data_IF_977778555647
#
_entry.id   IF_977778555647
#
_cell.length_a   1.000
_cell.length_b   1.000
_cell.length_c   1.000
_cell.angle_alpha   90.00
_cell.angle_beta   90.00
_cell.angle_gamma   90.00
#
_symmetry.space_group_name_H-M   'P 1'
#
loop_
_entity.id
_entity.type
_entity.pdbx_description
1 polymer ?
#
# COMPACT_ATOMS: atom_id res chain seq x y z
N UNK A 1 -21.42 -4.07 13.53
CA UNK A 1 -20.86 -2.28 14.50
C UNK A 1 -19.87 -1.58 13.80
N UNK A 2 -19.85 -0.41 13.38
CA UNK A 2 -18.94 0.47 12.90
C UNK A 2 -18.40 0.78 14.30
N UNK A 3 -16.66 0.08 13.74
CA UNK A 3 -16.01 0.81 14.84
C UNK A 3 -15.70 2.16 14.89
N UNK A 4 -14.89 2.67 16.28
CA UNK A 4 -15.10 3.99 16.37
C UNK A 4 -13.85 4.89 15.17
N UNK A 5 -12.99 4.11 14.67
CA UNK A 5 -11.95 4.56 13.86
C UNK A 5 -13.20 4.73 12.13
N UNK A 6 -13.74 4.27 12.06
CA UNK A 6 -14.27 4.50 10.71
C UNK A 6 -15.45 5.86 10.58
N UNK A 7 -16.45 5.88 11.91
CA UNK A 7 -16.70 6.70 12.12
C UNK A 7 -15.86 8.18 11.98
N UNK A 8 -14.58 7.83 13.13
CA UNK A 8 -13.59 9.24 12.67
C UNK A 8 -13.12 9.38 11.61
N UNK A 9 -13.15 8.20 10.43
CA UNK A 9 -12.41 8.80 9.11
C UNK A 9 -13.16 8.82 8.44
N UNK A 10 -15.15 8.96 8.35
CA UNK A 10 -15.52 9.69 7.77
C UNK A 10 -16.44 10.74 7.99
N UNK A 11 -16.44 11.21 9.46
CA UNK A 11 -16.92 12.36 10.15
C UNK A 11 -16.19 13.46 9.33
N UNK A 12 -15.02 13.22 8.68
CA UNK A 12 -13.99 14.91 8.57
C UNK A 12 -13.99 14.82 7.07
N UNK A 13 -14.60 15.61 6.42
CA UNK A 13 -13.98 15.34 4.80
C UNK A 13 -12.75 15.46 4.34
N UNK A 14 -11.71 15.79 5.08
CA UNK A 14 -10.14 15.56 4.31
C UNK A 14 -10.12 14.45 4.73
N UNK A 15 -10.16 13.54 5.88
CA UNK A 15 -10.11 12.40 6.17
C UNK A 15 -10.84 11.32 5.48
N UNK A 16 -12.48 11.64 4.95
CA UNK A 16 -12.85 11.09 3.68
C UNK A 16 -12.05 10.77 2.11
N UNK A 17 -11.80 12.44 2.02
CA UNK A 17 -11.14 12.55 0.85
C UNK A 17 -9.83 11.72 0.97
N UNK A 18 -8.97 12.24 1.52
CA UNK A 18 -8.06 11.33 1.47
C UNK A 18 -7.89 9.77 1.55
N UNK A 19 -9.12 9.23 2.76
CA UNK A 19 -9.52 7.80 2.23
C UNK A 19 -9.84 7.37 1.05
N UNK A 20 -10.26 8.36 0.25
CA UNK A 20 -11.02 8.14 -1.23
C UNK A 20 -9.82 8.09 -2.33
N UNK A 21 -8.66 8.86 -1.92
CA UNK A 21 -7.43 9.17 -2.79
C UNK A 21 -6.82 7.80 -2.78
N UNK A 22 -6.91 7.33 -1.49
CA UNK A 22 -6.15 5.89 -1.47
C UNK A 22 -6.79 4.70 -2.13
N UNK A 23 -7.95 4.87 -2.03
CA UNK A 23 -8.91 3.63 -2.88
C UNK A 23 -8.31 3.75 -4.01
N UNK A 24 -8.77 4.92 -5.01
CA UNK A 24 -8.46 5.64 -6.27
C UNK A 24 -7.34 4.74 -6.70
N UNK A 25 -6.38 4.84 -6.14
CA UNK A 25 -4.85 4.60 -6.35
C UNK A 25 -4.86 3.05 -6.28
N UNK A 26 -5.65 2.40 -5.24
CA UNK A 26 -5.60 0.81 -5.21
C UNK A 26 -6.68 0.03 -6.27
N UNK A 27 -7.38 0.68 -6.75
CA UNK A 27 -8.21 -0.12 -7.74
C UNK A 27 -7.81 0.38 -9.57
N UNK A 28 -6.84 1.77 -9.27
CA UNK A 28 -5.85 1.76 -10.49
C UNK A 28 -5.26 0.88 -10.56
N UNK A 29 -4.35 0.67 -9.51
CA UNK A 29 -3.14 -0.55 -9.68
C UNK A 29 -4.19 -1.82 -9.82
N UNK A 30 -4.69 -1.81 -9.58
CA UNK A 30 -5.47 -3.50 -9.20
C UNK A 30 -6.27 -3.63 -10.88
N UNK A 31 -6.29 -2.65 -11.78
CA UNK A 31 -6.91 -2.58 -12.74
C UNK A 31 -5.48 -2.90 -13.99
N UNK A 32 -4.74 -2.38 -13.88
CA UNK A 32 -3.26 -2.86 -14.33
C UNK A 32 -2.84 -3.91 -14.31
N UNK A 33 -3.23 -4.29 -12.72
CA UNK A 33 -2.58 -5.63 -12.69
C UNK A 33 -3.75 -7.11 -13.29
N UNK A 34 -4.58 -7.08 -13.36
CA UNK A 34 -5.62 -7.40 -14.14
C UNK A 34 -5.17 -7.20 -15.68
N UNK A 35 -5.61 -5.58 -16.18
CA UNK A 35 -5.31 -6.06 -17.34
C UNK A 35 -3.97 -6.68 -18.01
N UNK A 36 -2.81 -6.96 -17.23
CA UNK A 36 -1.70 -7.86 -17.68
C UNK A 36 -2.39 -8.88 -17.39
N UNK A 37 -3.05 -9.79 -16.54
CA UNK A 37 -3.54 -10.62 -16.41
C UNK A 37 -4.17 -10.99 -18.09
N UNK A 38 -5.07 -10.11 -18.26
CA UNK A 38 -5.60 -10.30 -19.76
C UNK A 38 -4.89 -10.80 -20.80
N UNK A 39 -3.54 -9.79 -20.61
CA UNK A 39 -2.05 -9.82 -21.83
C UNK A 39 -1.77 -11.45 -21.71
N UNK A 40 -1.99 -12.21 -20.83
CA UNK A 40 -1.08 -13.52 -20.49
C UNK A 40 -1.52 -14.66 -20.46
N UNK A 41 -3.17 -14.71 -20.26
CA UNK A 41 -3.75 -15.36 -20.46
C UNK A 41 -4.37 -16.21 -21.56
N UNK A 42 -3.94 -17.40 -21.91
CA UNK A 42 -4.39 -17.97 -23.30
C UNK A 42 -6.19 -18.35 -23.73
N UNK A 43 -6.88 -18.15 -22.40
CA UNK A 43 -8.67 -17.74 -22.50
C UNK A 43 -9.07 -17.24 -23.31
N UNK A 44 -9.88 -17.19 -24.16
CA UNK A 44 -10.51 -15.60 -24.89
C UNK A 44 -11.25 -15.20 -24.11
N UNK A 45 -11.98 -16.55 -23.39
CA UNK A 45 -13.28 -15.57 -22.61
C UNK A 45 -12.82 -14.77 -20.98
N UNK A 46 -11.31 -15.60 -20.50
CA UNK A 46 -10.94 -14.97 -19.64
C UNK A 46 -10.36 -13.69 -19.76
N UNK A 47 -9.83 -13.62 -20.98
CA UNK A 47 -9.09 -12.45 -21.28
C UNK A 47 -10.37 -11.45 -21.47
N UNK A 48 -11.63 -11.73 -21.83
CA UNK A 48 -12.40 -10.70 -22.00
C UNK A 48 -13.03 -10.39 -20.68
N UNK A 49 -13.19 -10.84 -19.83
CA UNK A 49 -13.46 -11.04 -18.46
C UNK A 49 -12.46 -10.26 -18.00
N UNK A 50 -11.51 -9.97 -17.78
CA UNK A 50 -10.55 -9.65 -17.48
C UNK A 50 -10.44 -7.87 -17.74
N UNK A 51 -10.13 -7.95 -19.38
CA UNK A 51 -10.27 -6.47 -19.72
C UNK A 51 -11.66 -5.74 -19.14
N UNK A 52 -12.72 -6.56 -18.92
CA UNK A 52 -13.96 -5.51 -18.68
C UNK A 52 -14.08 -5.20 -17.15
N UNK A 53 -13.31 -6.16 -16.29
CA UNK A 53 -12.83 -6.01 -14.79
C UNK A 53 -12.04 -4.71 -14.69
N UNK A 54 -10.56 -5.19 -15.28
CA UNK A 54 -9.87 -3.99 -15.74
C UNK A 54 -10.65 -2.52 -15.53
N UNK A 55 -11.23 -2.35 -16.93
CA UNK A 55 -11.64 -1.41 -17.27
C UNK A 55 -12.79 -0.77 -15.90
N UNK A 56 -13.39 -1.15 -15.59
CA UNK A 56 -14.09 -1.46 -13.86
C UNK A 56 -13.47 -0.47 -12.92
N UNK A 57 -12.13 -1.18 -12.88
CA UNK A 57 -11.00 -0.67 -11.85
C UNK A 57 -11.03 0.34 -11.75
N UNK A 58 -10.66 0.78 -13.04
CA UNK A 58 -9.80 2.39 -14.14
C UNK A 58 -11.31 3.29 -13.52
N UNK A 59 -12.73 2.41 -13.87
CA UNK A 59 -13.62 3.90 -13.61
C UNK A 59 -13.77 4.04 -12.39
N UNK A 60 -14.08 2.88 -11.27
CA UNK A 60 -14.20 2.83 -9.58
C UNK A 60 -12.74 4.13 -9.08
N UNK A 61 -11.77 3.67 -9.69
CA UNK A 61 -10.36 4.67 -9.10
C UNK A 61 -10.42 6.05 -9.64
N UNK A 62 -11.77 6.50 -10.67
CA UNK A 62 -12.18 7.82 -11.49
C UNK A 62 -13.06 8.24 -10.71
N UNK A 63 -13.95 7.93 -9.59
CA UNK A 63 -14.89 7.60 -9.50
C UNK A 63 -14.63 8.35 -8.16
N UNK A 64 -13.42 7.83 -7.69
CA UNK A 64 -13.05 7.95 -5.95
C UNK A 64 -12.54 9.08 -6.15
N UNK A 65 -11.26 9.52 -6.76
CA UNK A 65 -10.20 10.50 -7.35
C UNK A 65 -11.55 11.70 -7.20
N UNK A 66 -12.28 11.83 -8.74
CA UNK A 66 -12.84 12.68 -8.50
C UNK A 66 -13.77 13.41 -7.31
N UNK A 67 -14.91 12.55 -6.51
CA UNK A 67 -15.72 12.42 -5.52
C UNK A 67 -14.40 13.58 -3.97
N UNK A 68 -13.55 12.43 -4.12
CA UNK A 68 -12.56 13.54 -3.49
C UNK A 68 -12.07 14.82 -3.68
N UNK A 69 -11.78 15.24 -4.77
CA UNK A 69 -11.45 16.51 -4.99
C UNK A 69 -12.57 17.14 -4.89
N UNK A 70 -14.11 16.58 -5.39
CA UNK A 70 -15.38 17.34 -5.03
C UNK A 70 -15.29 18.25 -3.25
N UNK A 71 -15.14 16.86 -2.38
CA UNK A 71 -15.35 16.87 -1.19
C UNK A 71 -14.20 18.26 -0.45
N UNK A 72 -12.94 18.11 -1.37
CA UNK A 72 -11.49 19.17 -1.07
C UNK A 72 -12.14 20.44 -1.31
N UNK A 73 -12.90 20.95 -2.78
CA UNK A 73 -12.82 21.94 -3.48
C UNK A 73 -14.09 22.81 -2.33
N UNK A 74 -14.96 21.64 -2.13
CA UNK A 74 -16.70 22.43 -1.20
C UNK A 74 -15.99 23.03 -0.31
N UNK A 75 -15.13 22.18 0.03
CA UNK A 75 -14.14 22.99 1.57
C UNK A 75 -13.33 24.64 1.59
N UNK A 76 -12.50 24.39 0.20
CA UNK A 76 -11.71 25.72 0.01
C UNK A 76 -12.77 26.85 0.28
N UNK A 77 -13.64 26.64 -0.44
CA UNK A 77 -14.72 27.87 -0.88
C UNK A 77 -15.50 27.88 0.26
N UNK A 78 -15.28 27.34 1.61
CA UNK A 78 -15.87 27.28 2.78
C UNK A 78 -14.70 28.42 3.59
N UNK A 79 -13.76 27.83 3.67
CA UNK A 79 -12.44 28.69 4.33
C UNK A 79 -11.91 29.91 3.98
N UNK A 80 -11.91 29.79 2.40
CA UNK A 80 -11.56 31.05 1.95
C UNK A 80 -9.81 30.62 2.09
N UNK A 81 -9.18 29.83 2.38
CA UNK A 81 -7.89 29.26 2.48
C UNK A 81 -7.33 28.88 1.28
N UNK A 82 -6.73 29.76 0.66
CA UNK A 82 -5.99 28.93 -0.47
C UNK A 82 -5.03 28.02 -0.13
N UNK A 83 -5.43 26.77 -0.32
CA UNK A 83 -4.85 25.31 0.21
C UNK A 83 -3.50 25.10 -0.48
N UNK A 84 -2.21 24.95 -0.29
CA UNK A 84 -1.41 24.09 -0.08
C UNK A 84 -1.62 23.00 -0.08
N UNK A 85 -2.98 21.98 -0.19
CA UNK A 85 -2.68 20.46 -0.31
C UNK A 85 -2.27 20.08 -1.16
N UNK A 86 -0.95 19.82 -1.34
CA UNK A 86 0.11 19.32 -1.88
C UNK A 86 0.09 17.66 -1.34
N UNK A 87 -0.90 17.04 -1.64
CA UNK A 87 -0.99 16.16 -1.24
C UNK A 87 -0.69 15.10 -2.70
N UNK A 88 0.65 14.32 -2.83
CA UNK A 88 0.67 13.66 -2.84
C UNK A 88 0.21 12.57 -2.85
N UNK A 89 -0.40 11.18 -3.70
CA UNK A 89 -1.64 9.91 -3.36
C UNK A 89 -0.12 9.19 -2.99
N UNK A 90 -0.34 8.47 -2.02
CA UNK A 90 0.03 7.78 -1.29
C UNK A 90 0.03 6.64 -3.26
N UNK A 91 1.42 5.80 -3.26
CA UNK A 91 1.24 4.52 -3.75
C UNK A 91 0.29 3.72 -3.48
N UNK A 92 -0.53 3.07 -4.57
CA UNK A 92 -1.22 2.19 -4.51
C UNK A 92 -0.63 0.45 -4.07
N UNK A 93 -1.03 -0.04 -3.60
CA UNK A 93 -0.92 -1.29 -3.51
C UNK A 93 -1.21 -2.08 -4.64
N UNK A 94 -2.09 -2.32 -5.40
CA UNK A 94 -2.73 -2.89 -6.41
C UNK A 94 -2.71 -4.27 -5.82
N UNK A 95 -2.98 -5.22 -6.60
CA UNK A 95 -2.71 -6.80 -6.03
C UNK A 95 -1.63 -7.27 -5.53
N UNK A 96 -0.45 -6.45 -4.48
CA UNK A 96 -0.12 -6.51 -3.85
C UNK A 96 0.65 -7.73 -4.03
N UNK A 97 1.51 -8.12 -4.43
CA UNK A 97 2.66 -9.24 -3.91
C UNK A 97 2.38 -10.37 -5.53
N UNK A 98 1.46 -10.48 -5.79
CA UNK A 98 0.98 -11.42 -7.41
C UNK A 98 1.83 -10.93 -8.31
N UNK A 99 2.92 -11.54 -8.49
CA UNK A 99 3.28 -11.98 -9.98
C UNK A 99 2.82 -12.26 -11.02
N UNK A 100 1.96 -11.15 -11.29
CA UNK A 100 0.71 -11.79 -12.76
C UNK A 100 1.58 -13.14 -14.12
N UNK A 101 2.58 -12.22 -14.30
CA UNK A 101 3.24 -12.84 -15.36
C UNK A 101 3.79 -14.74 -15.35
N UNK A 102 3.65 -14.85 -14.12
CA UNK A 102 4.30 -16.13 -13.46
C UNK A 102 3.06 -16.61 -13.02
N UNK A 103 2.05 -16.74 -12.50
CA UNK A 103 1.28 -16.88 -12.35
C UNK A 103 -0.32 -17.50 -13.04
N UNK A 104 -0.83 -18.98 -12.49
CA UNK A 104 -2.13 -19.57 -13.24
C UNK A 104 -3.62 -19.04 -13.59
N UNK A 105 -4.32 -18.92 -14.52
CA UNK A 105 -5.28 -18.73 -14.00
C UNK A 105 -6.84 -19.17 -13.19
N UNK A 106 -6.09 -20.04 -12.69
CA UNK A 106 -6.47 -20.52 -11.60
C UNK A 106 -6.40 -19.99 -10.31
N UNK A 107 -4.96 -19.51 -10.32
CA UNK A 107 -4.30 -19.08 -8.79
C UNK A 107 -5.07 -17.54 -9.17
N UNK A 108 -4.74 -17.01 -9.96
CA UNK A 108 -5.48 -15.36 -10.46
C UNK A 108 -7.02 -15.18 -9.93
N UNK A 109 -7.48 -16.33 -11.01
CA UNK A 109 -9.03 -16.03 -10.15
C UNK A 109 -9.69 -16.09 -8.57
N UNK A 110 -8.89 -16.82 -8.18
CA UNK A 110 -9.01 -17.29 -6.54
C UNK A 110 -8.51 -16.34 -6.11
N UNK A 111 -7.31 -15.52 -6.18
CA UNK A 111 -6.65 -14.56 -5.42
C UNK A 111 -7.68 -13.33 -5.87
N UNK A 112 -8.53 -12.94 -7.16
CA UNK A 112 -9.32 -11.94 -7.22
C UNK A 112 -10.80 -12.01 -6.48
N UNK A 113 -11.26 -13.53 -6.72
CA UNK A 113 -12.12 -13.49 -5.71
C UNK A 113 -12.35 -13.34 -4.11
N UNK A 114 -11.27 -13.52 -3.79
CA UNK A 114 -11.16 -13.22 -2.30
C UNK A 114 -10.44 -11.73 -2.12
N UNK A 115 -9.85 -10.99 -3.25
CA UNK A 115 -10.11 -9.86 -3.01
C UNK A 115 -11.00 -8.88 -2.91
N UNK A 116 -12.18 -9.11 -3.76
CA UNK A 116 -13.17 -8.27 -4.30
C UNK A 116 -14.08 -8.92 -3.19
N UNK A 117 -14.32 -9.88 -2.62
CA UNK A 117 -14.98 -10.22 -1.25
C UNK A 117 -15.21 -9.35 -0.49
N UNK A 118 -13.59 -9.08 -0.40
CA UNK A 118 -12.91 -8.30 1.17
C UNK A 118 -13.12 -6.85 0.58
N UNK A 119 -13.45 -6.37 -0.64
CA UNK A 119 -13.50 -4.93 -0.92
C UNK A 119 -14.99 -4.91 -0.84
N UNK A 120 -15.75 -5.35 -1.27
CA UNK A 120 -17.65 -5.77 -1.12
C UNK A 120 -17.81 -5.52 0.45
N UNK A 121 -16.72 -6.22 1.17
CA UNK A 121 -17.53 -6.17 2.73
C UNK A 121 -17.10 -5.55 3.54
N UNK A 122 -15.85 -4.65 2.81
CA UNK A 122 -15.40 -3.58 3.92
C UNK A 122 -16.19 -1.89 2.72
N UNK A 123 -16.64 -2.06 1.51
CA UNK A 123 -17.27 -0.80 0.63
C UNK A 123 -18.55 -0.79 1.34
N UNK A 124 -19.22 -2.16 1.68
CA UNK A 124 -20.48 -2.18 2.68
C UNK A 124 -20.82 -1.42 3.77
N UNK A 125 -19.81 -1.93 4.95
CA UNK A 125 -19.46 -0.88 5.86
C UNK A 125 -19.30 0.72 5.62
N UNK A 126 -18.51 0.87 4.91
CA UNK A 126 -18.43 2.35 4.68
C UNK A 126 -19.48 3.34 4.01
N UNK A 127 -20.40 2.28 3.32
CA UNK A 127 -21.74 3.36 2.54
C UNK A 127 -22.57 3.06 3.94
N UNK A 128 -22.40 2.49 4.96
CA UNK A 128 -23.47 2.22 5.96
C UNK A 128 -22.80 3.23 7.12
N UNK A 129 -21.16 3.69 7.05
CA UNK A 129 -20.43 4.50 7.97
C UNK A 129 -20.90 6.42 7.04
N UNK A 130 -20.62 6.12 6.32
CA UNK A 130 -21.67 7.64 5.50
C UNK A 130 -22.66 8.10 5.17
N UNK A 131 -23.49 7.30 6.24
CA UNK A 131 -25.16 7.64 5.65
C UNK A 131 -25.82 9.00 5.95
N UNK A 132 -24.96 9.41 6.34
CA UNK A 132 -25.18 11.16 6.73
C UNK A 132 -24.81 11.85 5.16
N UNK A 133 -24.38 11.46 4.41
CA UNK A 133 -23.67 12.02 3.36
C UNK A 133 -24.36 11.08 2.12
N UNK A 134 -25.11 11.34 1.54
CA UNK A 134 -26.05 10.63 0.17
C UNK A 134 -24.85 10.85 -0.92
N UNK A 135 -24.13 11.54 -1.03
CA UNK A 135 -23.24 11.77 -2.33
C UNK A 135 -21.82 10.60 -2.53
N UNK A 136 -21.13 10.78 -0.62
CA UNK A 136 -20.31 9.42 -0.37
C UNK A 136 -21.37 8.23 -0.34
N UNK A 137 -21.88 8.31 -0.01
CA UNK A 137 -22.61 6.69 0.05
C UNK A 137 -23.05 6.18 -1.28
N UNK A 138 -23.56 6.92 -2.43
CA UNK A 138 -24.04 6.87 -3.77
C UNK A 138 -22.97 6.33 -4.46
N UNK A 139 -21.33 6.83 -4.06
CA UNK A 139 -20.40 6.60 -4.79
C UNK A 139 -20.13 5.08 -4.49
N UNK A 140 -20.20 4.53 -3.00
CA UNK A 140 -20.16 3.05 -2.68
C UNK A 140 -21.14 2.42 -3.34
N UNK A 141 -22.41 2.84 -3.61
CA UNK A 141 -23.54 1.78 -3.55
C UNK A 141 -23.28 1.38 -5.58
N UNK A 142 -22.94 2.42 -6.38
CA UNK A 142 -22.00 2.65 -7.50
C UNK A 142 -21.48 1.21 -7.69
N UNK A 143 -20.29 1.47 -6.62
CA UNK A 143 -18.67 0.77 -7.12
C UNK A 143 -19.31 -1.22 -5.82
N UNK A 144 -20.37 -0.98 -5.63
CA UNK A 144 -20.72 -2.06 -4.69
C UNK A 144 -21.49 -2.90 -5.47
N UNK A 145 -22.13 -2.56 -6.60
CA UNK A 145 -22.84 -3.25 -7.70
C UNK A 145 -21.71 -4.12 -8.78
N UNK A 146 -20.69 -3.40 -9.23
CA UNK A 146 -19.86 -4.34 -9.77
C UNK A 146 -19.02 -5.08 -9.52
N UNK A 147 -19.04 -4.51 -7.54
CA UNK A 147 -18.16 -5.49 -6.99
C UNK A 147 -18.45 -7.08 -6.63
N UNK A 148 -20.15 -6.79 -6.68
CA UNK A 148 -20.89 -8.14 -7.24
C UNK A 148 -20.72 -9.01 -8.32
N UNK A 149 -20.64 -8.21 -9.41
CA UNK A 149 -20.30 -9.06 -10.47
C UNK A 149 -19.02 -9.64 -10.77
N UNK A 150 -18.08 -8.88 -10.12
CA UNK A 150 -16.49 -9.22 -9.95
C UNK A 150 -16.49 -10.48 -9.09
N UNK A 151 -17.13 -10.92 -7.64
CA UNK A 151 -17.15 -11.96 -7.09
C UNK A 151 -17.71 -13.19 -7.51
N UNK A 152 -18.83 -12.65 -8.67
CA UNK A 152 -19.56 -13.93 -9.01
C UNK A 152 -18.95 -14.55 -10.00
N UNK A 153 -18.26 -13.82 -10.93
CA UNK A 153 -17.83 -14.13 -12.10
C UNK A 153 -16.66 -14.88 -11.72
N UNK A 154 -15.73 -14.28 -11.04
CA UNK A 154 -14.15 -14.68 -10.64
C UNK A 154 -15.10 -16.04 -9.99
N UNK A 155 -15.56 -16.59 -9.15
CA UNK A 155 -15.80 -17.51 -8.36
C UNK A 155 -16.19 -18.58 -10.25
N UNK A 156 -17.22 -17.93 -10.76
CA UNK A 156 -17.67 -18.88 -11.90
C UNK A 156 -16.83 -19.69 -12.83
N UNK A 157 -15.72 -18.81 -13.19
CA UNK A 157 -14.70 -19.26 -13.74
C UNK A 157 -13.93 -20.01 -13.36
N UNK A 158 -13.56 -19.88 -12.03
CA UNK A 158 -12.53 -20.49 -11.25
C UNK A 158 -12.84 -22.01 -11.11
N UNK A 159 -14.23 -22.30 -10.77
CA UNK A 159 -15.03 -23.60 -10.75
C UNK A 159 -15.15 -24.56 -12.58
N UNK A 160 -15.32 -23.60 -13.28
CA UNK A 160 -14.77 -23.96 -14.49
C UNK A 160 -13.62 -24.12 -15.07
N UNK A 161 -12.24 -23.75 -14.73
CA UNK A 161 -11.04 -23.79 -15.16
C UNK A 161 -10.34 -24.65 -13.91
N UNK A 162 -10.67 -25.03 -12.76
CA UNK A 162 -10.06 -25.66 -11.72
C UNK A 162 -11.27 -26.53 -11.10
N UNK A 163 -12.30 -27.28 -11.84
CA UNK A 163 -13.49 -28.08 -10.72
C UNK A 163 -13.35 -28.57 -9.70
N UNK A 164 -11.99 -29.67 -9.75
CA UNK A 164 -11.72 -30.24 -8.42
C UNK A 164 -11.19 -29.64 -7.18
N UNK A 165 -10.07 -28.79 -7.67
CA UNK A 165 -9.39 -27.84 -7.38
C UNK A 165 -9.41 -26.52 -6.88
N UNK A 166 -11.22 -26.13 -7.21
CA UNK A 166 -11.40 -24.51 -6.90
C UNK A 166 -11.20 -24.29 -5.34
N UNK A 167 -11.80 -25.23 -4.09
CA UNK A 167 -12.02 -24.79 -3.09
C UNK A 167 -10.18 -24.50 -2.59
N UNK A 168 -9.68 -25.22 -2.94
CA UNK A 168 -8.51 -25.43 -2.43
C UNK A 168 -7.51 -24.20 -3.24
N UNK A 169 -7.50 -23.83 -4.17
CA UNK A 169 -7.03 -22.55 -4.29
C UNK A 169 -7.43 -21.43 -3.92
N UNK A 170 -8.51 -21.22 -3.86
CA UNK A 170 -9.35 -20.55 -2.44
C UNK A 170 -8.74 -20.81 -1.18
N UNK A 171 -8.62 -21.53 -0.62
CA UNK A 171 -8.05 -21.65 0.76
C UNK A 171 -6.44 -21.45 0.54
N UNK A 172 -6.15 -21.43 -0.17
CA UNK A 172 -4.36 -20.86 -0.70
C UNK A 172 -4.76 -19.72 -0.97
N UNK A 173 -4.86 -19.03 -1.65
CA UNK A 173 -5.12 -17.65 -1.59
C UNK A 173 -5.66 -16.83 -0.34
N UNK A 174 -6.55 -17.71 0.52
CA UNK A 174 -6.78 -17.07 2.02
C UNK A 174 -5.88 -16.67 3.12
N UNK A 175 -4.61 -18.33 2.72
CA UNK A 175 -4.10 -18.61 3.84
C UNK A 175 -2.49 -17.34 3.15
N UNK A 176 -2.31 -17.15 1.97
CA UNK A 176 -1.60 -16.44 1.51
C UNK A 176 -1.47 -15.20 2.26
N UNK A 177 -2.67 -14.53 1.68
CA UNK A 177 -2.82 -13.11 2.39
C UNK A 177 -2.78 -13.20 3.65
N UNK A 178 -2.90 -13.81 4.62
CA UNK A 178 -2.74 -13.64 6.02
C UNK A 178 -1.38 -13.77 6.40
N UNK A 179 -0.42 -14.49 5.34
CA UNK A 179 0.71 -14.95 5.41
C UNK A 179 1.51 -13.50 5.41
N UNK A 180 0.71 -13.02 3.84
CA UNK A 180 1.32 -11.54 3.88
C UNK A 180 1.09 -10.71 4.57
N UNK A 181 0.05 -10.18 5.56
CA UNK A 181 -0.50 -9.41 6.15
C UNK A 181 0.70 -9.24 7.55
N UNK A 182 1.14 -10.87 7.93
CA UNK A 182 1.58 -11.04 8.78
C UNK A 182 3.34 -10.49 8.73
N UNK A 183 3.59 -10.50 7.19
CA UNK A 183 4.94 -10.27 6.84
C UNK A 183 4.64 -8.64 6.74
N UNK A 184 3.74 -8.01 6.33
CA UNK A 184 3.87 -6.45 6.59
C UNK A 184 3.91 -6.04 7.71
N UNK A 185 3.01 -6.75 8.99
CA UNK A 185 3.11 -6.08 10.02
C UNK A 185 4.63 -6.74 10.79
N UNK A 186 5.22 -7.62 10.47
CA UNK A 186 6.49 -7.56 11.17
C UNK A 186 7.82 -6.82 10.35
N UNK A 187 7.63 -6.47 9.24
CA UNK A 187 8.39 -5.07 8.79
C UNK A 187 8.28 -3.70 9.41
N UNK A 188 6.82 -3.57 9.38
CA UNK A 188 6.66 -2.43 10.04
C UNK A 188 6.94 -2.61 11.72
N UNK A 189 6.82 -3.37 12.55
CA UNK A 189 7.71 -3.81 13.97
C UNK A 189 8.99 -3.71 13.23
N UNK A 190 9.57 -4.11 12.37
CA UNK A 190 11.09 -3.87 12.83
C UNK A 190 11.57 -2.88 12.44
N UNK A 191 10.91 -1.91 11.33
CA UNK A 191 10.80 -0.56 10.89
C UNK A 191 10.97 0.24 12.02
N UNK A 192 9.81 -0.29 13.04
CA UNK A 192 9.74 1.16 14.41
C UNK A 192 10.88 0.83 15.07
N UNK A 193 11.49 -0.24 15.71
CA UNK A 193 12.02 -1.01 16.17
C UNK A 193 13.83 -0.40 15.44
N UNK A 194 14.01 -0.55 14.46
CA UNK A 194 14.91 0.08 13.40
C UNK A 194 15.16 1.54 13.89
N UNK A 195 14.32 2.30 13.57
CA UNK A 195 14.39 4.05 13.63
C UNK A 195 14.21 4.34 15.11
N UNK A 196 13.76 3.68 16.26
CA UNK A 196 14.10 4.04 17.67
C UNK A 196 15.56 3.70 17.92
N UNK A 197 16.02 2.65 18.09
CA UNK A 197 17.10 1.99 17.73
C UNK A 197 18.32 3.32 17.33
N UNK A 198 18.39 3.29 15.73
CA UNK A 198 18.98 4.99 15.25
C UNK A 198 18.66 6.17 15.78
N UNK A 199 17.50 6.26 16.84
CA UNK A 199 17.54 7.46 17.11
C UNK A 199 18.30 8.01 18.27
N UNK A 200 18.22 6.40 19.06
CA UNK A 200 19.06 6.57 20.16
C UNK A 200 20.40 6.52 20.06
N UNK A 201 20.72 5.81 19.13
CA UNK A 201 22.22 5.85 18.67
C UNK A 201 22.60 7.21 18.56
N UNK A 202 21.75 8.25 17.69
CA UNK A 202 22.37 9.28 17.12
C UNK A 202 22.21 10.85 17.87
N UNK A 203 21.30 10.30 19.14
CA UNK A 203 20.75 11.47 19.74
C UNK A 203 21.76 11.30 21.51
N UNK A 204 22.14 9.89 21.90
CA UNK A 204 22.41 9.58 22.46
C UNK A 204 24.31 8.56 22.78
N UNK A 205 24.40 7.63 22.03
CA UNK A 205 25.67 7.12 21.59
C UNK A 205 26.71 8.56 21.02
N UNK A 206 26.47 8.85 19.85
CA UNK A 206 27.10 9.50 19.18
C UNK A 206 27.67 10.82 19.83
N UNK A 207 26.72 11.83 20.56
CA UNK A 207 27.21 12.99 21.52
C UNK A 207 27.94 12.55 22.59
N UNK A 208 28.26 11.00 22.86
CA UNK A 208 28.95 10.60 24.45
C UNK A 208 30.22 10.32 23.73
N UNK A 209 30.45 9.92 22.27
CA UNK A 209 31.38 9.79 21.83
C UNK A 209 32.07 10.95 21.37
N UNK A 210 31.86 11.49 20.95
CA UNK A 210 32.18 13.51 20.24
C UNK A 210 32.88 13.88 22.20
N UNK A 211 31.78 13.85 23.45
CA UNK A 211 32.44 14.27 24.26
C UNK A 211 33.56 13.63 24.66
N UNK A 212 33.96 12.12 24.43
CA UNK A 212 34.90 11.57 24.90
C UNK A 212 36.10 11.62 24.16
N UNK A 213 36.18 12.10 23.15
CA UNK A 213 37.20 12.00 21.60
C UNK A 213 37.51 13.80 22.04
N UNK A 214 36.66 14.65 22.10
CA UNK A 214 37.10 15.89 22.89
C UNK A 214 37.64 16.03 23.46
N UNK A 215 37.23 15.16 24.80
CA UNK A 215 37.82 15.53 25.86
C UNK A 215 39.60 14.75 25.71
N UNK A 216 39.89 14.04 25.07
CA UNK A 216 41.17 12.86 24.76
C UNK A 216 41.27 13.98 24.01
N UNK A 217 41.25 14.65 23.23
CA UNK A 217 41.94 15.69 22.20
C UNK A 217 42.69 16.68 23.05
N UNK A 218 41.59 17.44 24.53
CA UNK A 218 42.14 18.29 25.34
C UNK A 218 43.68 17.82 25.64
N UNK A 219 43.81 16.57 26.33
CA UNK A 219 44.43 16.07 26.75
C UNK A 219 46.19 15.82 25.86
N UNK A 220 45.99 15.44 24.79
CA UNK A 220 47.32 15.70 24.15
C UNK A 220 47.77 17.06 23.69
N UNK A 221 49.30 16.89 23.76
CA UNK A 221 49.96 17.92 23.51
C UNK A 221 49.73 18.92 21.71
N UNK A 222 49.13 20.17 21.89
CA UNK A 222 48.87 20.86 20.67
C UNK A 222 50.49 21.31 20.37
N UNK A 223 49.72 20.90 18.88
CA UNK A 223 51.30 20.48 17.71
C UNK A 223 51.56 19.46 17.03
N UNK A 224 52.34 19.55 15.92
CA UNK A 224 52.38 18.08 15.37
C UNK A 224 53.95 17.88 15.81
N UNK A 225 53.59 16.47 16.39
CA UNK A 225 54.56 15.73 16.94
C UNK A 225 55.60 15.30 15.50
N UNK A 226 56.67 15.67 15.46
CA UNK A 226 57.59 15.33 14.68
C UNK A 226 57.56 13.69 14.88
N UNK A 227 57.35 13.31 13.55
CA UNK A 227 57.12 11.87 13.24
C UNK A 227 58.49 11.37 13.49
N UNK A 228 58.41 10.58 14.48
CA UNK A 228 60.03 9.61 14.87
C UNK A 228 60.54 8.93 13.32
N UNK A 229 61.31 9.84 13.08
CA UNK A 229 62.60 9.03 11.67
C UNK A 229 63.01 7.78 12.70
N UNK A 230 62.34 6.25 12.16
CA UNK A 230 63.01 4.95 12.04
C UNK A 230 64.19 5.34 11.38
N UNK A 231 65.45 5.53 12.34
CA UNK A 231 66.96 5.48 11.49
C UNK A 231 66.93 4.26 10.54
N UNK A 232 66.41 3.54 10.76
CA UNK A 232 66.79 2.61 10.03
C UNK A 232 65.25 1.42 9.33
N UNK A 233 64.36 2.10 8.70
CA UNK A 233 63.21 2.16 7.54
C UNK A 233 63.55 2.19 6.68
N UNK A 234 63.52 1.30 5.80
CA UNK A 234 64.34 1.55 4.32
C UNK A 234 62.30 1.69 3.93
N UNK A 235 62.63 2.57 2.83
CA UNK A 235 60.94 3.17 2.35
C UNK A 235 60.69 1.85 1.30
N UNK A 236 61.53 0.62 1.01
CA UNK A 236 60.81 -0.53 0.35
C UNK A 236 60.00 -1.48 0.69
N UNK A 237 59.64 -1.62 2.29
CA UNK A 237 58.37 -2.34 2.94
C UNK A 237 57.33 -1.47 2.86
N UNK A 238 57.19 -0.51 2.59
CA UNK A 238 55.45 0.01 2.26
C UNK A 238 54.33 -0.38 0.90
N UNK A 239 54.92 -1.89 0.71
CA UNK A 239 53.92 -2.58 -0.63
C UNK A 239 53.37 -3.81 -0.22
#
# INVERSE_FOLDING_TARGET
>A
MLSPIHRWIWSNPNRCAHKLLLFSETEIDGGRDILRAAETTSDPLLRRLYLHHSSDENRHGQIFRRHAWDLLRARLHRSGATDPFTWGAPAGHGLDDLRVDDESDETMLAFLHIAEKDAAARFAVYRDAVESDPATRAVFEEILHDEKFHMNYTLTQLVRVSPERHRRQLWYARLNRIWKAYLRLGTAIAGTIGTLLLTIQYFVIVPLFAFLAKRAERREKRGWNPIARDRNGSLTTQY
#
